data_IF_562761302206
#
_entry.id   IF_562761302206
#
_cell.length_a   1.000
_cell.length_b   1.000
_cell.length_c   1.000
_cell.angle_alpha   90.00
_cell.angle_beta   90.00
_cell.angle_gamma   90.00
#
_symmetry.space_group_name_H-M   'P 1'
#
loop_
_entity.id
_entity.type
_entity.pdbx_description
1 polymer ?
#
# COMPACT_ATOMS: atom_id res chain seq x y z
N UNK A 1 -13.15 -6.28 11.24
CA UNK A 1 -12.87 -6.06 10.51
C UNK A 1 -12.57 -6.85 9.59
N UNK A 2 -12.88 -7.75 8.30
CA UNK A 2 -12.05 -8.80 7.35
C UNK A 2 -11.36 -8.18 6.62
N UNK A 3 -10.17 -8.57 6.30
CA UNK A 3 -9.57 -7.82 5.30
C UNK A 3 -9.70 -8.95 4.41
N UNK A 4 -10.77 -9.58 4.03
CA UNK A 4 -10.80 -9.98 2.41
C UNK A 4 -11.69 -9.00 1.52
N UNK A 5 -11.83 -7.84 2.00
CA UNK A 5 -12.54 -6.82 0.67
C UNK A 5 -11.48 -6.00 0.89
N UNK A 6 -10.27 -5.25 1.57
CA UNK A 6 -8.86 -4.68 0.43
C UNK A 6 -8.17 -5.68 -0.02
N UNK A 7 -7.72 -7.15 0.13
CA UNK A 7 -7.29 -7.86 -0.16
C UNK A 7 -7.43 -8.44 -1.48
N UNK A 8 -8.90 -8.50 -1.46
CA UNK A 8 -9.54 -8.88 -3.04
C UNK A 8 -9.06 -7.31 -3.98
N UNK A 9 -9.31 -6.69 -3.40
CA UNK A 9 -9.15 -5.23 -4.64
C UNK A 9 -7.75 -4.90 -4.62
N UNK A 10 -7.19 -5.53 -3.97
CA UNK A 10 -5.69 -5.50 -4.11
C UNK A 10 -5.14 -6.92 -5.42
N UNK A 11 -5.60 -8.13 -5.23
CA UNK A 11 -5.56 -8.87 -6.29
C UNK A 11 -5.90 -8.94 -7.28
N UNK A 12 -7.29 -7.85 -7.60
CA UNK A 12 -7.33 -7.22 -8.92
C UNK A 12 -6.41 -6.52 -9.43
N UNK A 13 -5.98 -5.01 -8.53
CA UNK A 13 -4.84 -4.29 -9.05
C UNK A 13 -3.57 -4.75 -9.32
N UNK A 14 -3.13 -5.68 -8.58
CA UNK A 14 -1.91 -7.19 -8.75
C UNK A 14 -2.15 -7.70 -10.34
N UNK A 15 -3.31 -8.17 -10.13
CA UNK A 15 -3.75 -9.26 -11.72
C UNK A 15 -3.54 -8.11 -12.88
N UNK A 16 -3.76 -6.78 -12.73
CA UNK A 16 -4.01 -5.87 -14.01
C UNK A 16 -3.18 -5.09 -14.19
N UNK A 17 -1.54 -4.88 -13.37
CA UNK A 17 -0.55 -4.35 -13.24
C UNK A 17 0.45 -5.10 -14.04
N UNK A 18 0.33 -6.51 -12.65
CA UNK A 18 1.58 -7.11 -13.35
C UNK A 18 0.88 -8.87 -14.01
N UNK A 19 -0.06 -8.72 -14.30
CA UNK A 19 -0.78 -9.72 -15.23
C UNK A 19 -0.80 -10.93 -14.42
N UNK A 20 -1.00 -12.40 -14.92
CA UNK A 20 -1.87 -13.12 -13.91
C UNK A 20 0.00 -14.13 -13.73
N UNK A 21 0.39 -13.18 -12.40
CA UNK A 21 1.63 -13.26 -11.25
C UNK A 21 1.34 -14.10 -10.31
N UNK A 22 2.20 -15.08 -10.18
CA UNK A 22 2.12 -16.12 -8.71
C UNK A 22 1.94 -14.33 -7.30
N UNK A 23 1.52 -15.38 -6.52
CA UNK A 23 1.80 -14.50 -4.73
C UNK A 23 3.25 -14.95 -4.57
N UNK A 24 3.90 -14.28 -4.14
CA UNK A 24 5.21 -14.55 -3.54
C UNK A 24 6.40 -14.01 -5.21
N UNK A 25 5.75 -13.76 -6.12
CA UNK A 25 6.81 -13.01 -6.96
C UNK A 25 6.31 -11.65 -6.86
N UNK A 26 7.43 -11.41 -8.12
CA UNK A 26 7.51 -9.95 -8.51
C UNK A 26 7.01 -9.54 -9.69
N UNK A 27 6.38 -8.37 -9.79
CA UNK A 27 6.15 -7.55 -11.23
C UNK A 27 6.68 -6.15 -10.62
N UNK A 28 6.58 -5.66 -12.28
CA UNK A 28 6.86 -3.88 -12.31
C UNK A 28 5.56 -3.20 -11.84
N UNK A 29 5.41 -2.33 -10.82
CA UNK A 29 4.72 -1.48 -10.52
C UNK A 29 5.30 0.35 -10.79
N UNK A 30 4.72 1.14 -11.53
CA UNK A 30 5.37 2.18 -11.67
C UNK A 30 6.98 2.08 -11.75
N UNK A 31 7.18 1.86 -12.28
CA UNK A 31 8.99 1.57 -12.79
C UNK A 31 9.55 0.59 -11.48
N UNK A 32 9.07 0.26 -10.36
CA UNK A 32 9.84 -0.58 -8.91
C UNK A 32 9.31 -1.87 -9.22
N UNK A 33 10.12 -2.91 -8.68
CA UNK A 33 9.60 -4.11 -8.85
C UNK A 33 9.00 -4.34 -7.37
N UNK A 34 7.94 -4.80 -7.48
CA UNK A 34 7.24 -4.90 -6.32
C UNK A 34 6.40 -6.66 -6.28
N UNK A 35 6.56 -7.33 -5.02
CA UNK A 35 6.12 -8.72 -4.56
C UNK A 35 4.67 -8.70 -4.65
N UNK A 36 4.20 -9.63 -5.07
CA UNK A 36 2.72 -10.02 -4.95
C UNK A 36 2.62 -10.63 -3.79
N UNK A 37 1.89 -9.83 -2.61
CA UNK A 37 1.65 -10.52 -1.11
C UNK A 37 0.73 -11.44 -0.91
N UNK A 38 0.95 -12.42 -0.22
CA UNK A 38 0.05 -13.13 -0.01
C UNK A 38 -0.79 -12.67 1.18
N UNK A 39 -2.26 -13.12 1.71
CA UNK A 39 -3.11 -12.31 2.30
C UNK A 39 -2.30 -11.84 3.78
N UNK A 40 -1.68 -12.77 4.39
CA UNK A 40 -0.98 -12.19 5.87
C UNK A 40 -0.24 -11.25 5.40
N UNK A 41 1.16 -11.61 4.75
CA UNK A 41 1.75 -10.17 4.25
C UNK A 41 1.17 -8.80 4.18
N UNK A 42 0.01 -8.78 2.77
CA UNK A 42 -0.72 -7.74 2.88
C UNK A 42 -1.23 -7.24 3.82
N UNK A 43 -1.98 -8.45 5.07
CA UNK A 43 -2.63 -7.56 6.07
C UNK A 43 -1.55 -6.82 7.35
N UNK A 44 -0.27 -7.38 7.28
CA UNK A 44 0.38 -6.65 8.05
C UNK A 44 0.45 -5.36 7.99
N UNK A 45 1.10 -5.47 6.17
CA UNK A 45 1.35 -4.58 5.51
C UNK A 45 0.27 -3.01 5.49
N UNK A 46 -1.14 -3.55 5.09
CA UNK A 46 -2.13 -2.91 5.21
C UNK A 46 -2.25 -1.89 6.48
N UNK A 47 -2.49 -2.75 7.61
CA UNK A 47 -2.52 -2.29 9.08
C UNK A 47 -1.21 -1.54 9.14
N UNK A 48 0.03 -1.30 8.96
CA UNK A 48 0.84 -0.34 9.02
C UNK A 48 0.46 0.65 8.01
N UNK A 49 0.23 0.69 7.40
CA UNK A 49 -0.20 1.43 6.49
C UNK A 49 -1.20 2.30 6.23
N UNK A 50 -2.28 1.64 7.34
CA UNK A 50 -3.55 2.64 8.10
C UNK A 50 -3.08 3.11 9.33
N UNK A 51 -2.19 2.91 10.25
CA UNK A 51 -1.49 3.04 10.94
C UNK A 51 -0.97 4.60 10.78
N UNK A 52 0.23 4.28 9.91
CA UNK A 52 1.23 5.49 9.32
C UNK A 52 0.14 6.53 8.55
N UNK A 53 -1.06 6.34 8.10
CA UNK A 53 -1.84 7.64 7.47
C UNK A 53 -2.66 8.12 8.25
N UNK A 54 -2.79 7.47 9.63
CA UNK A 54 -3.74 8.04 10.57
C UNK A 54 -2.53 8.90 11.46
N UNK A 55 -1.13 8.76 11.49
CA UNK A 55 -0.58 9.75 12.06
C UNK A 55 -0.20 10.68 11.40
N UNK A 56 -0.08 10.56 10.09
CA UNK A 56 0.57 11.20 8.99
C UNK A 56 -1.15 12.27 8.74
N UNK A 57 -2.31 11.86 8.64
CA UNK A 57 -2.85 13.04 9.03
C UNK A 57 -3.11 13.91 10.09
N UNK A 58 -2.81 13.36 11.17
CA UNK A 58 -2.84 13.66 12.69
C UNK A 58 -1.54 14.86 12.72
N UNK A 59 -0.08 14.58 12.19
CA UNK A 59 0.48 15.58 12.16
C UNK A 59 0.13 16.53 10.96
N UNK A 60 -0.19 16.36 10.00
CA UNK A 60 -0.91 17.16 8.84
C UNK A 60 -1.63 18.46 9.94
N UNK A 61 -2.80 17.37 10.41
CA UNK A 61 -3.70 18.78 10.89
C UNK A 61 -3.52 19.20 11.75
N UNK A 62 -2.14 19.19 12.67
CA UNK A 62 -1.32 19.60 14.05
C UNK A 62 -0.24 20.97 13.62
N UNK A 63 -0.42 20.93 11.99
CA UNK A 63 0.40 21.82 11.66
C UNK A 63 1.69 21.73 12.11
N UNK A 64 2.57 20.45 12.33
CA UNK A 64 3.54 20.35 12.63
C UNK A 64 4.22 19.87 11.45
N UNK A 65 5.63 20.33 11.38
CA UNK A 65 6.51 19.74 10.43
C UNK A 65 6.71 18.35 10.28
N UNK A 66 5.93 17.77 9.67
CA UNK A 66 5.57 16.05 8.80
C UNK A 66 7.23 16.12 8.45
N UNK A 67 7.83 14.93 9.46
CA UNK A 67 9.07 14.14 8.84
C UNK A 67 9.05 13.33 7.93
N UNK A 68 9.93 14.07 6.92
CA UNK A 68 10.00 13.59 5.48
C UNK A 68 10.23 12.00 5.48
N UNK A 69 10.70 11.33 6.55
CA UNK A 69 10.64 10.25 7.06
C UNK A 69 9.30 9.33 6.68
N UNK A 70 8.73 9.70 7.97
CA UNK A 70 7.12 9.31 7.61
C UNK A 70 6.33 9.03 6.18
N UNK A 71 6.45 10.80 5.22
CA UNK A 71 6.15 10.66 4.12
C UNK A 71 6.49 9.47 3.21
N UNK A 72 7.71 9.41 2.89
CA UNK A 72 8.65 8.03 2.19
C UNK A 72 7.91 6.86 2.97
N UNK A 73 7.85 6.79 4.41
CA UNK A 73 8.02 5.14 4.49
C UNK A 73 5.92 5.00 4.22
N UNK A 74 5.18 5.90 4.20
CA UNK A 74 3.70 6.06 3.76
C UNK A 74 3.84 5.56 2.36
N UNK A 75 4.58 6.35 1.58
CA UNK A 75 4.94 6.14 -0.20
C UNK A 75 5.42 4.88 -0.31
N UNK A 76 6.18 4.19 0.44
CA UNK A 76 7.15 3.50 0.01
C UNK A 76 6.16 1.81 0.42
N UNK A 77 4.96 1.57 1.73
CA UNK A 77 4.22 1.14 2.06
C UNK A 77 2.76 0.81 0.95
N UNK A 78 3.01 2.17 0.71
CA UNK A 78 1.33 2.47 -0.68
C UNK A 78 1.98 1.66 -2.01
N UNK A 79 2.76 1.60 -2.33
CA UNK A 79 3.26 0.96 -3.43
C UNK A 79 3.74 0.00 -3.61
N UNK A 80 4.28 -0.89 -2.47
CA UNK A 80 3.74 -2.07 -2.22
C UNK A 80 2.85 -2.43 -2.12
N UNK A 81 1.65 -2.32 -1.50
CA UNK A 81 0.35 -2.31 -1.48
C UNK A 81 -0.75 -2.01 -2.81
N UNK A 82 -0.09 -1.43 -3.82
CA UNK A 82 -0.39 -0.93 -5.12
C UNK A 82 -1.83 -0.50 -4.90
N UNK A 83 -1.52 0.85 -3.98
CA UNK A 83 -2.61 1.64 -3.78
C UNK A 83 -1.55 3.45 -3.94
N UNK A 84 -2.32 4.15 -3.96
CA UNK A 84 -2.02 5.79 -4.22
C UNK A 84 -2.02 6.20 -2.49
N UNK A 85 -0.91 6.86 -1.88
CA UNK A 85 -0.57 7.37 -0.89
C UNK A 85 -1.00 8.72 -0.40
N UNK A 86 -2.34 9.58 -1.84
CA UNK A 86 -2.48 10.37 -1.64
C UNK A 86 -4.15 10.32 -1.91
N UNK A 87 -4.66 9.62 -2.08
CA UNK A 87 -6.03 9.28 -2.69
C UNK A 87 -6.51 7.76 -1.14
N UNK A 88 -5.36 6.97 -1.14
CA UNK A 88 -5.90 6.04 -0.42
C UNK A 88 -6.66 4.89 -0.85
N UNK A 89 -6.28 5.08 -2.33
CA UNK A 89 -7.28 4.06 -3.01
C UNK A 89 -5.93 2.93 -4.16
N UNK A 90 -6.45 1.86 -4.47
CA UNK A 90 -5.78 0.90 -5.63
C UNK A 90 -5.86 1.55 -7.27
N UNK A 91 -3.94 1.08 -7.29
CA UNK A 91 -4.13 1.51 -8.48
C UNK A 91 -4.61 0.91 -9.94
N UNK A 92 -5.82 1.61 -10.39
CA UNK A 92 -6.80 0.58 -10.98
C UNK A 92 -7.64 1.84 -12.21
#
# INVERSE_FOLDING_TARGET
MTINEPYAQYLEAANRIFGPLAVGKYGVSQGKLVKKLDRDEFGGKYEAFKDLDRLYKSLSNSGVTIDDAIYQELKALAAELLMDEKNNRFLW
#
